data_IF_835039581984
#
_entry.id   IF_835039581984
#
_cell.length_a   1.000
_cell.length_b   1.000
_cell.length_c   1.000
_cell.angle_alpha   90.00
_cell.angle_beta   90.00
_cell.angle_gamma   90.00
#
_symmetry.space_group_name_H-M   'P 1'
#
loop_
_entity.id
_entity.type
_entity.pdbx_description
1 polymer ?
#
# COMPACT_ATOMS: atom_id res chain seq x y z
N UNK A 1 6.21 -13.12 -6.44
CA UNK A 1 4.92 -11.95 -6.05
C UNK A 1 4.69 -11.36 -7.25
N UNK A 2 3.30 -10.72 -7.46
CA UNK A 2 2.79 -9.87 -8.31
C UNK A 2 2.72 -8.71 -7.65
N UNK A 3 3.33 -7.74 -7.14
CA UNK A 3 2.91 -6.48 -6.57
C UNK A 3 1.99 -5.93 -7.43
N UNK A 4 1.57 -5.69 -8.92
CA UNK A 4 0.67 -4.98 -9.26
C UNK A 4 -0.39 -4.45 -8.56
N UNK A 5 -0.84 -5.62 -8.29
CA UNK A 5 -2.56 -5.87 -7.22
C UNK A 5 -2.22 -4.67 -6.08
N UNK A 6 -1.27 -5.17 -5.36
CA UNK A 6 -1.00 -4.33 -4.13
C UNK A 6 -1.22 -2.82 -4.45
N UNK A 7 -0.38 -2.37 -4.94
CA UNK A 7 -0.14 -0.68 -5.68
C UNK A 7 -1.38 -0.43 -5.69
N UNK A 8 -2.13 -1.29 -7.09
CA UNK A 8 -3.55 -1.11 -7.48
C UNK A 8 -4.82 -0.90 -6.24
N UNK A 9 -4.60 -1.29 -5.16
CA UNK A 9 -5.10 -1.74 -4.18
C UNK A 9 -5.16 -0.49 -2.86
N UNK A 10 -3.76 -0.45 -2.71
CA UNK A 10 -3.50 0.67 -1.88
C UNK A 10 -4.02 2.50 -2.56
N UNK A 11 -3.42 2.03 -3.86
CA UNK A 11 -3.89 3.06 -4.43
C UNK A 11 -5.17 3.41 -4.36
N UNK A 12 -6.15 2.95 -4.54
CA UNK A 12 -7.85 2.52 -4.20
C UNK A 12 -8.52 3.04 -2.54
N UNK A 13 -7.41 2.47 -1.98
CA UNK A 13 -8.02 2.32 -0.51
C UNK A 13 -8.03 4.12 -0.23
N UNK A 14 -6.55 4.51 -0.47
CA UNK A 14 -6.24 5.60 -0.17
C UNK A 14 -7.00 6.70 -1.04
N UNK A 15 -7.90 6.60 -2.33
CA UNK A 15 -8.84 7.64 -3.05
C UNK A 15 -10.17 7.43 -1.89
N UNK A 16 -10.34 6.25 -1.60
CA UNK A 16 -12.10 5.95 -0.43
C UNK A 16 -11.68 6.93 0.64
N UNK A 17 -10.70 6.92 1.04
CA UNK A 17 -10.09 7.43 2.31
C UNK A 17 -9.91 8.81 2.34
N UNK A 18 -9.85 9.42 1.06
CA UNK A 18 -9.46 10.72 0.93
C UNK A 18 -7.88 10.97 1.43
N UNK A 19 -6.92 10.24 1.44
CA UNK A 19 -5.59 10.50 2.27
C UNK A 19 -5.20 10.33 0.50
N UNK A 20 -3.62 11.01 1.07
CA UNK A 20 -2.69 10.99 -0.27
C UNK A 20 -1.45 10.11 -0.08
N UNK A 21 -0.86 9.45 -1.01
CA UNK A 21 0.76 9.17 -1.02
C UNK A 21 1.77 9.88 -0.07
N UNK A 22 1.54 10.85 -0.11
CA UNK A 22 2.37 11.54 0.74
C UNK A 22 1.92 11.64 2.08
N UNK A 23 0.71 11.85 2.71
CA UNK A 23 0.33 11.12 3.83
C UNK A 23 0.78 9.88 4.37
N UNK A 24 0.60 9.07 3.48
CA UNK A 24 0.60 8.01 3.99
C UNK A 24 2.53 7.53 3.88
N UNK A 25 2.91 8.11 2.97
CA UNK A 25 4.91 8.03 3.52
C UNK A 25 5.25 8.70 4.26
N UNK A 26 4.50 9.65 5.11
CA UNK A 26 4.82 10.19 6.19
C UNK A 26 4.51 9.33 7.58
N UNK A 27 3.18 8.86 7.32
CA UNK A 27 3.00 7.76 8.28
C UNK A 27 3.60 6.69 8.41
N UNK A 28 4.56 6.09 7.78
CA UNK A 28 5.43 4.83 7.05
C UNK A 28 7.00 5.46 7.44
N UNK A 29 6.73 6.74 7.53
CA UNK A 29 8.48 7.25 8.17
C UNK A 29 9.54 7.20 6.97
N UNK A 30 8.42 7.10 5.05
CA UNK A 30 9.60 6.94 3.92
C UNK A 30 8.98 8.15 3.27
N UNK A 31 9.96 8.58 2.71
CA UNK A 31 9.84 9.28 0.85
C UNK A 31 9.26 8.84 -0.25
N UNK A 32 8.58 10.13 -0.21
CA UNK A 32 7.28 9.78 -1.03
C UNK A 32 7.48 9.12 -2.51
N UNK A 33 8.96 8.82 -2.73
CA UNK A 33 9.41 8.65 -4.44
C UNK A 33 9.80 7.35 -3.69
N UNK A 34 9.76 6.83 -2.64
CA UNK A 34 9.90 5.29 -1.91
C UNK A 34 8.53 4.69 -2.04
N UNK A 35 7.71 5.17 -1.38
CA UNK A 35 6.59 4.71 -1.88
C UNK A 35 5.91 4.80 -3.03
N UNK A 36 5.92 5.39 -3.80
CA UNK A 36 5.57 5.67 -5.44
C UNK A 36 6.26 4.23 -6.31
N UNK A 37 7.45 4.14 -5.64
CA UNK A 37 8.18 2.78 -6.35
C UNK A 37 7.50 1.70 -6.34
N UNK A 38 7.35 1.73 -4.71
CA UNK A 38 6.44 0.04 -4.85
C UNK A 38 4.90 0.19 -4.87
N UNK A 39 4.27 1.08 -5.05
CA UNK A 39 3.01 1.21 -5.32
C UNK A 39 2.77 1.19 -7.23
N UNK A 40 3.83 1.42 -7.61
CA UNK A 40 4.07 1.05 -9.05
C UNK A 40 5.21 -0.22 -9.75
N UNK A 41 4.49 -1.19 -8.99
CA UNK A 41 5.36 -2.35 -8.69
C UNK A 41 7.29 -2.45 -9.50
N UNK A 42 8.01 -1.07 -8.95
CA UNK A 42 9.50 -0.95 -9.48
C UNK A 42 10.23 -1.64 -8.27
N UNK A 43 9.74 -1.82 -7.33
CA UNK A 43 10.17 -2.51 -6.17
C UNK A 43 9.27 -3.44 -5.27
N UNK A 44 9.81 -3.99 -4.73
CA UNK A 44 9.01 -5.08 -3.04
C UNK A 44 8.90 -3.97 -2.14
N UNK A 45 8.36 -3.57 -1.74
CA UNK A 45 8.43 -3.23 -0.18
C UNK A 45 8.54 -4.20 0.81
N UNK A 46 9.38 -4.06 2.06
CA UNK A 46 9.38 -4.88 2.96
C UNK A 46 8.01 -5.33 3.34
N UNK A 47 8.52 -6.93 4.14
CA UNK A 47 7.00 -7.62 4.93
C UNK A 47 6.24 -6.39 5.85
N UNK A 48 7.33 -5.53 6.54
CA UNK A 48 6.75 -5.11 7.85
C UNK A 48 6.11 -3.75 7.12
N UNK A 49 6.15 -3.22 5.97
CA UNK A 49 5.66 -2.04 5.10
C UNK A 49 4.17 -2.27 4.92
N UNK A 50 4.37 -4.00 4.15
CA UNK A 50 3.07 -4.44 3.80
C UNK A 50 2.36 -4.44 5.18
N UNK A 51 2.42 -4.39 6.05
CA UNK A 51 1.91 -4.90 7.29
C UNK A 51 1.32 -3.53 7.82
N UNK A 52 2.02 -2.63 8.03
CA UNK A 52 1.95 -1.29 8.74
C UNK A 52 0.83 -0.65 7.83
N UNK A 53 0.91 -0.88 6.57
CA UNK A 53 0.53 -0.24 5.16
C UNK A 53 -1.03 -0.82 5.48
N UNK A 54 -1.40 -1.91 5.72
CA UNK A 54 -2.93 -2.48 6.10
C UNK A 54 -3.52 -2.18 7.27
N UNK A 55 -2.54 -1.85 8.00
CA UNK A 55 -2.76 -1.15 9.65
C UNK A 55 -3.26 0.18 9.69
N UNK A 56 -2.67 1.00 8.72
CA UNK A 56 -3.04 2.51 8.67
C UNK A 56 -4.26 2.55 8.14
N UNK A 57 -4.06 1.57 6.97
CA UNK A 57 -5.44 1.88 5.77
C UNK A 57 -6.64 0.95 6.43
N UNK A 58 -6.35 0.20 7.45
CA UNK A 58 -7.43 -0.56 8.54
C UNK A 58 -7.87 -1.71 7.17
N UNK A 59 -7.41 -2.46 6.32
CA UNK A 59 -7.47 -2.86 5.02
C UNK A 59 -6.68 -5.09 5.89
N UNK A 60 -6.93 -5.71 5.22
CA UNK A 60 -6.61 -6.99 5.49
C UNK A 60 -4.98 -6.79 4.55
N UNK A 61 -4.13 -7.87 5.09
CA UNK A 61 -3.04 -7.63 4.19
C UNK A 61 -3.40 -8.59 3.42
N UNK A 62 -4.31 -10.11 3.32
CA UNK A 62 -4.84 -10.82 2.02
C UNK A 62 -5.49 -9.74 0.77
N UNK A 63 -6.19 -9.05 1.44
CA UNK A 63 -6.71 -8.18 0.44
C UNK A 63 -5.93 -7.44 -0.48
N UNK A 64 -4.96 -6.48 0.17
CA UNK A 64 -3.69 -5.80 -0.57
C UNK A 64 -2.58 -6.86 -1.45
N UNK A 65 -2.51 -7.97 -1.20
CA UNK A 65 -2.42 -8.98 -1.81
C UNK A 65 -2.41 -9.76 -2.65
N UNK A 66 -4.38 -9.77 -2.86
CA UNK A 66 -4.86 -9.78 -3.83
C UNK A 66 -5.30 -11.25 -3.71
N UNK A 67 -5.37 -11.89 -2.46
CA UNK A 67 -5.34 -13.32 -1.51
C UNK A 67 -6.97 -13.58 -1.64
N UNK A 68 -7.50 -12.11 -1.49
CA UNK A 68 -8.97 -11.97 -1.31
C UNK A 68 -9.57 -10.93 -1.93
N UNK A 69 -10.60 -10.86 -2.79
CA UNK A 69 -11.38 -9.89 -3.59
C UNK A 69 -11.79 -8.44 -2.97
N UNK A 70 -11.80 -9.16 -1.65
CA UNK A 70 -12.80 -8.05 -0.76
C UNK A 70 -11.92 -7.62 0.58
N UNK A 71 -12.20 -7.00 1.55
CA UNK A 71 -11.48 -6.67 2.83
C UNK A 71 -12.67 -7.35 3.60
#
# INVERSE_FOLDING_TARGET
MNMKIFGERVKNELKQQKLTQKVLAERLSVLPSTLCEWLNDNNEPPMQTIVDIALILQVSTDYLLGIKDYD
#
